data_IF_312351022258
#
_entry.id   IF_312351022258
#
_cell.length_a   1.000
_cell.length_b   1.000
_cell.length_c   1.000
_cell.angle_alpha   90.00
_cell.angle_beta   90.00
_cell.angle_gamma   90.00
#
_symmetry.space_group_name_H-M   'P 1'
#
loop_
_entity.id
_entity.type
_entity.pdbx_description
1 polymer ?
#
# COMPACT_ATOMS: atom_id res chain seq x y z
N UNK A 1 23.03 78.41 25.07
CA UNK A 1 24.07 77.21 26.05
C UNK A 1 22.49 77.66 27.03
N UNK A 2 21.56 76.42 27.10
CA UNK A 2 21.05 75.82 28.28
C UNK A 2 20.39 74.41 27.77
N UNK A 3 20.43 74.21 29.09
CA UNK A 3 20.13 72.77 29.62
C UNK A 3 19.44 73.32 31.32
N UNK A 4 18.85 73.36 31.73
CA UNK A 4 18.45 71.54 32.33
C UNK A 4 17.00 70.87 32.52
N UNK A 5 17.28 70.31 32.89
CA UNK A 5 16.37 69.13 33.76
C UNK A 5 14.92 69.06 33.77
N UNK A 6 14.37 67.93 34.26
CA UNK A 6 13.11 67.60 34.97
C UNK A 6 11.95 67.32 34.12
N UNK A 7 12.07 65.63 34.94
CA UNK A 7 11.56 64.91 34.59
C UNK A 7 9.50 64.77 34.60
N UNK A 8 8.76 64.30 33.77
CA UNK A 8 7.30 64.00 33.59
C UNK A 8 7.17 62.55 33.36
N UNK A 9 6.09 61.84 34.16
CA UNK A 9 5.65 60.90 33.84
C UNK A 9 4.44 60.65 33.22
N UNK A 10 4.14 59.61 32.21
CA UNK A 10 2.85 59.59 31.39
C UNK A 10 2.24 58.22 31.68
N UNK A 11 0.87 58.38 31.96
CA UNK A 11 -0.21 57.13 32.37
C UNK A 11 0.22 56.12 31.05
N UNK A 12 -0.48 54.93 30.57
CA UNK A 12 -0.23 54.05 30.07
C UNK A 12 -0.93 54.20 28.84
N UNK A 13 -0.15 53.77 27.58
CA UNK A 13 -0.39 53.20 26.58
C UNK A 13 -1.67 52.04 26.34
N UNK A 14 -2.26 52.17 25.65
CA UNK A 14 -2.92 51.15 25.56
C UNK A 14 -2.49 49.90 24.65
N UNK A 15 -3.55 48.68 25.02
CA UNK A 15 -3.60 47.60 24.26
C UNK A 15 -3.69 47.67 22.56
N UNK A 16 -2.98 47.13 21.81
CA UNK A 16 -3.26 46.86 20.46
C UNK A 16 -3.56 45.22 20.42
N UNK A 17 -4.49 44.60 19.85
CA UNK A 17 -5.39 43.86 19.41
C UNK A 17 -5.22 42.23 19.23
N UNK A 18 -5.82 41.50 19.60
CA UNK A 18 -5.80 39.76 19.70
C UNK A 18 -4.98 39.76 18.25
N UNK A 19 -4.07 38.66 18.31
CA UNK A 19 -3.37 37.80 17.54
C UNK A 19 -4.69 36.66 17.13
N UNK A 20 -5.40 36.58 15.99
CA UNK A 20 -6.27 35.10 15.73
C UNK A 20 -5.11 33.71 15.70
N UNK A 21 -5.26 33.07 16.86
CA UNK A 21 -5.06 31.75 16.91
C UNK A 21 -4.65 31.16 15.61
N UNK A 22 -4.11 29.87 15.00
CA UNK A 22 -3.97 29.11 14.20
C UNK A 22 -5.34 28.28 13.80
N UNK A 23 -5.91 28.55 12.81
CA UNK A 23 -7.24 27.52 12.81
C UNK A 23 -7.16 26.50 13.06
N UNK A 24 -8.14 25.95 13.77
CA UNK A 24 -8.05 24.25 14.04
C UNK A 24 -8.10 23.45 12.57
N UNK A 25 -7.48 22.25 12.68
CA UNK A 25 -7.75 21.46 11.45
C UNK A 25 -9.31 21.02 11.05
N UNK A 26 -9.43 20.84 9.82
CA UNK A 26 -10.35 20.73 9.65
C UNK A 26 -11.14 19.79 10.19
N UNK A 27 -12.31 18.73 10.45
CA UNK A 27 -13.06 17.98 10.76
C UNK A 27 -13.29 16.97 9.40
N UNK A 28 -12.16 15.50 9.81
CA UNK A 28 -12.51 14.75 8.21
C UNK A 28 -14.09 14.47 7.61
N UNK A 29 -14.33 14.31 6.43
CA UNK A 29 -15.13 13.78 5.68
C UNK A 29 -15.68 12.96 6.99
N UNK A 30 -17.38 12.49 6.96
CA UNK A 30 -17.81 11.37 8.20
C UNK A 30 -17.33 10.15 7.25
N UNK A 31 -16.81 9.11 7.79
CA UNK A 31 -16.21 7.93 7.67
C UNK A 31 -17.85 7.40 6.99
N UNK A 32 -17.56 6.47 6.26
CA UNK A 32 -18.51 5.49 5.68
C UNK A 32 -19.51 5.29 6.84
N UNK A 33 -20.86 5.36 7.19
CA UNK A 33 -21.10 4.76 8.02
C UNK A 33 -20.72 3.51 8.59
N UNK A 34 -19.79 3.43 10.13
CA UNK A 34 -19.96 1.80 10.67
C UNK A 34 -21.64 1.63 10.63
N UNK A 35 -22.17 0.28 10.37
CA UNK A 35 -23.68 -0.31 10.80
C UNK A 35 -23.29 -0.13 12.23
N UNK A 36 -24.40 0.76 12.72
CA UNK A 36 -25.15 0.69 14.02
C UNK A 36 -25.53 -0.84 14.55
N UNK A 37 -24.71 -0.99 15.17
CA UNK A 37 -25.05 -1.96 16.27
C UNK A 37 -26.55 -2.51 16.65
N UNK A 38 -27.62 -2.73 15.99
CA UNK A 38 -29.03 -3.29 15.86
C UNK A 38 -28.64 -4.98 16.51
N UNK A 39 -29.62 -5.31 17.19
CA UNK A 39 -30.03 -6.64 17.58
C UNK A 39 -29.97 -7.23 16.03
N UNK A 40 -29.07 -8.47 16.49
CA UNK A 40 -28.50 -9.33 15.32
C UNK A 40 -29.85 -9.80 14.65
N UNK A 41 -29.87 -9.38 13.35
CA UNK A 41 -30.54 -9.96 12.15
C UNK A 41 -30.37 -10.99 11.74
N UNK A 42 -29.51 -11.24 11.65
CA UNK A 42 -29.18 -12.51 11.19
C UNK A 42 -30.32 -13.99 12.04
N UNK A 43 -30.22 -13.80 13.55
CA UNK A 43 -31.22 -14.91 14.29
C UNK A 43 -32.37 -14.57 13.54
N UNK A 44 -33.26 -13.77 12.68
CA UNK A 44 -34.64 -13.07 12.12
C UNK A 44 -34.95 -14.04 10.81
N UNK A 45 -33.46 -13.87 10.19
CA UNK A 45 -33.65 -14.76 9.02
C UNK A 45 -33.29 -16.28 8.98
N UNK A 46 -32.43 -16.45 9.97
CA UNK A 46 -32.14 -18.13 10.08
C UNK A 46 -33.75 -18.39 10.56
N UNK A 47 -35.06 -18.28 10.09
CA UNK A 47 -36.57 -18.86 10.25
C UNK A 47 -36.70 -19.13 8.88
N UNK A 48 -36.37 -18.40 7.95
CA UNK A 48 -36.18 -18.70 6.81
C UNK A 48 -36.09 -19.53 5.63
N UNK A 49 -35.45 -20.70 6.13
CA UNK A 49 -34.88 -21.94 5.79
C UNK A 49 -35.56 -22.62 4.76
N UNK A 50 -35.34 -22.68 3.44
CA UNK A 50 -35.63 -23.29 2.42
C UNK A 50 -35.01 -24.09 1.92
N UNK A 51 -34.38 -25.76 2.12
CA UNK A 51 -34.25 -26.46 1.24
C UNK A 51 -33.02 -26.54 0.56
N UNK A 52 -31.96 -28.07 0.92
CA UNK A 52 -30.37 -27.96 0.42
C UNK A 52 -30.28 -27.89 -0.91
N UNK A 53 -30.01 -26.66 -1.12
CA UNK A 53 -29.12 -26.74 -2.73
C UNK A 53 -27.81 -26.46 -2.56
N UNK A 54 -26.36 -27.03 -3.14
CA UNK A 54 -25.22 -27.07 -2.44
C UNK A 54 -25.04 -25.70 -3.38
N UNK A 55 -24.44 -24.94 -2.16
CA UNK A 55 -24.12 -23.38 -3.00
C UNK A 55 -22.93 -23.57 -4.11
N UNK A 56 -23.27 -22.97 -5.14
CA UNK A 56 -21.59 -22.93 -5.58
C UNK A 56 -20.95 -21.32 -6.05
N UNK A 57 -19.97 -21.46 -6.06
CA UNK A 57 -19.15 -20.42 -6.12
C UNK A 57 -19.04 -20.04 -8.01
N UNK A 58 -19.61 -19.40 -8.52
CA UNK A 58 -19.09 -19.33 -9.59
C UNK A 58 -17.58 -18.34 -9.57
N UNK A 59 -17.32 -18.07 -10.98
CA UNK A 59 -16.45 -17.18 -11.19
C UNK A 59 -17.09 -15.81 -11.84
N UNK A 60 -16.76 -14.52 -10.91
CA UNK A 60 -17.13 -13.03 -10.87
C UNK A 60 -16.34 -12.62 -12.45
N UNK A 61 -17.61 -12.61 -13.21
CA UNK A 61 -16.92 -11.91 -14.49
C UNK A 61 -17.99 -10.98 -14.79
N UNK A 62 -17.16 -9.75 -15.11
CA UNK A 62 -17.77 -8.00 -15.60
C UNK A 62 -18.95 -8.38 -16.60
N UNK A 63 -18.70 -8.57 -17.75
CA UNK A 63 -19.38 -8.38 -18.59
C UNK A 63 -20.84 -9.46 -18.13
N UNK A 64 -20.58 -9.97 -17.72
CA UNK A 64 -21.73 -11.06 -17.26
C UNK A 64 -22.75 -10.60 -16.31
N UNK A 65 -21.77 -9.43 -15.34
CA UNK A 65 -22.27 -9.52 -14.03
C UNK A 65 -22.96 -7.94 -13.64
N UNK A 66 -21.69 -7.40 -14.51
CA UNK A 66 -22.00 -6.16 -14.44
C UNK A 66 -21.27 -5.03 -12.82
N UNK A 67 -21.37 -4.26 -12.34
CA UNK A 67 -20.52 -3.61 -11.33
C UNK A 67 -21.32 -3.60 -9.95
N UNK A 68 -20.41 -4.11 -9.11
CA UNK A 68 -20.56 -4.57 -7.86
C UNK A 68 -20.88 -3.37 -7.02
N UNK A 69 -20.19 -2.13 -7.18
CA UNK A 69 -19.84 -0.89 -6.53
C UNK A 69 -20.62 0.10 -6.90
N UNK A 70 -21.55 0.63 -6.27
CA UNK A 70 -22.05 1.75 -5.63
C UNK A 70 -21.53 3.14 -5.79
N UNK A 71 -21.49 3.84 -6.42
CA UNK A 71 -20.94 5.54 -6.44
C UNK A 71 -21.84 6.56 -5.63
N UNK A 72 -21.44 6.88 -5.02
CA UNK A 72 -21.99 8.50 -4.27
C UNK A 72 -21.06 8.98 -3.97
N UNK A 73 -21.02 10.57 -4.27
CA UNK A 73 -19.68 11.42 -4.20
C UNK A 73 -20.67 12.22 -3.26
N UNK A 74 -20.40 13.02 -2.21
CA UNK A 74 -20.92 13.73 -1.22
C UNK A 74 -20.69 15.50 -1.60
N UNK A 75 -21.93 15.79 -1.29
CA UNK A 75 -22.17 16.75 -1.89
C UNK A 75 -21.26 18.02 -1.61
N UNK A 76 -20.89 18.57 -2.72
CA UNK A 76 -19.57 19.60 -3.02
C UNK A 76 -18.33 18.73 -3.35
N UNK A 77 -18.29 17.70 -3.73
CA UNK A 77 -17.37 17.06 -4.70
C UNK A 77 -17.30 16.78 -5.98
N UNK A 78 -16.40 17.39 -6.73
CA UNK A 78 -16.41 17.66 -7.70
C UNK A 78 -15.83 16.38 -8.89
N UNK A 79 -16.08 15.71 -9.52
CA UNK A 79 -15.10 14.42 -10.13
C UNK A 79 -14.37 15.01 -11.07
N UNK A 80 -13.15 14.63 -10.87
CA UNK A 80 -11.64 14.80 -11.84
C UNK A 80 -11.56 14.03 -12.89
N UNK A 81 -11.39 12.68 -12.42
CA UNK A 81 -10.97 11.35 -12.76
C UNK A 81 -11.52 10.34 -12.37
N UNK A 82 -11.63 9.16 -13.37
CA UNK A 82 -12.35 7.95 -12.77
C UNK A 82 -11.61 7.00 -13.21
N UNK A 83 -11.36 5.98 -12.31
CA UNK A 83 -10.77 4.26 -13.07
C UNK A 83 -11.10 3.23 -12.21
N UNK A 84 -10.94 2.05 -12.88
CA UNK A 84 -10.86 0.51 -12.15
C UNK A 84 -9.44 0.72 -11.47
N UNK A 85 -9.62 0.11 -10.90
CA UNK A 85 -8.46 -0.91 -9.61
C UNK A 85 -8.87 -2.35 -10.23
N UNK A 86 -9.89 -3.17 -9.99
CA UNK A 86 -10.49 -4.48 -10.19
C UNK A 86 -11.95 -4.01 -11.20
N UNK A 87 -12.18 -4.12 -11.97
CA UNK A 87 -13.15 -4.15 -13.04
C UNK A 87 -14.44 -4.34 -12.22
N UNK A 88 -15.35 -3.80 -11.82
CA UNK A 88 -16.66 -3.85 -10.99
C UNK A 88 -16.26 -4.20 -9.51
N UNK A 89 -15.49 -4.06 -9.31
CA UNK A 89 -15.15 -4.54 -7.80
C UNK A 89 -14.74 -2.93 -6.79
N UNK A 90 -13.57 -2.43 -7.94
CA UNK A 90 -13.03 -1.54 -6.72
C UNK A 90 -12.82 -0.45 -7.88
N UNK A 91 -13.17 0.43 -7.78
CA UNK A 91 -13.36 1.38 -8.18
C UNK A 91 -12.66 3.19 -7.81
N UNK A 92 -11.73 3.63 -8.08
CA UNK A 92 -10.76 5.26 -7.52
C UNK A 92 -11.82 6.18 -8.47
N UNK A 93 -11.87 7.27 -7.49
CA UNK A 93 -12.92 8.64 -8.39
C UNK A 93 -11.75 9.58 -7.87
N UNK A 94 -11.01 9.95 -8.43
CA UNK A 94 -10.31 11.72 -8.08
C UNK A 94 -11.43 12.66 -8.21
N UNK A 95 -11.08 13.28 -7.15
CA UNK A 95 -12.57 14.14 -7.26
C UNK A 95 -11.91 15.29 -6.22
N UNK A 96 -12.13 16.96 -6.49
CA UNK A 96 -11.91 17.86 -5.79
C UNK A 96 -12.87 18.45 -4.71
N UNK A 97 -12.49 18.75 -3.61
CA UNK A 97 -13.33 18.57 -2.50
C UNK A 97 -13.53 20.28 -2.21
N UNK A 98 -14.92 20.97 -3.00
CA UNK A 98 -15.16 22.53 -2.79
C UNK A 98 -15.00 22.92 -1.32
N UNK A 99 -15.16 22.03 -0.17
CA UNK A 99 -14.75 23.13 1.27
C UNK A 99 -13.65 23.05 1.08
N UNK A 100 -12.50 21.97 1.06
CA UNK A 100 -11.51 22.06 1.22
C UNK A 100 -10.39 22.85 0.64
N UNK A 101 -10.69 22.56 -0.53
CA UNK A 101 -10.14 23.40 -1.81
C UNK A 101 -9.02 22.25 -2.28
N UNK A 102 -9.12 20.95 -1.86
CA UNK A 102 -8.31 19.78 -2.21
C UNK A 102 -8.66 18.48 -3.17
N UNK A 103 -7.72 18.06 -3.58
CA UNK A 103 -8.16 16.62 -4.37
C UNK A 103 -7.80 15.85 -3.62
N UNK A 104 -8.36 14.72 -3.42
CA UNK A 104 -8.69 13.79 -2.66
C UNK A 104 -8.81 12.64 -3.64
N UNK A 105 -8.54 11.24 -3.26
CA UNK A 105 -8.51 10.20 -3.88
C UNK A 105 -9.72 9.49 -2.87
N UNK A 106 -11.04 9.07 -3.90
CA UNK A 106 -11.64 8.30 -3.28
C UNK A 106 -12.06 6.72 -3.81
N UNK A 107 -11.80 6.07 -2.93
CA UNK A 107 -11.89 4.30 -3.69
C UNK A 107 -13.10 4.27 -3.07
N UNK A 108 -13.89 3.38 -4.14
CA UNK A 108 -15.19 2.64 -3.65
C UNK A 108 -15.07 1.61 -3.96
N UNK A 109 -15.88 0.32 -2.82
CA UNK A 109 -15.70 -0.76 -3.06
C UNK A 109 -17.32 -1.60 -3.03
N UNK A 110 -17.27 -2.63 -3.17
CA UNK A 110 -18.87 -3.48 -3.35
C UNK A 110 -19.20 -2.71 -1.70
N UNK A 111 -20.33 -2.13 -1.73
CA UNK A 111 -21.40 -1.95 -0.43
C UNK A 111 -22.11 -3.38 0.01
N UNK A 112 -21.96 -3.64 1.30
CA UNK A 112 -22.65 -4.75 1.60
C UNK A 112 -23.65 -4.14 2.18
N UNK A 113 -24.65 -4.90 2.08
CA UNK A 113 -26.09 -4.83 3.77
C UNK A 113 -25.61 -5.31 4.98
N UNK A 114 -26.76 -4.48 5.76
CA UNK A 114 -26.37 -5.07 7.10
C UNK A 114 -26.16 -6.59 7.29
N UNK A 115 -27.43 -7.16 6.09
CA UNK A 115 -26.96 -8.55 6.69
C UNK A 115 -26.09 -9.32 5.76
N UNK A 116 -25.66 -8.93 4.70
CA UNK A 116 -24.00 -9.59 4.33
C UNK A 116 -22.67 -9.05 5.43
N UNK A 117 -22.52 -7.65 5.85
CA UNK A 117 -22.18 -7.37 6.83
C UNK A 117 -21.86 -8.52 8.10
N UNK A 118 -22.84 -8.69 8.70
CA UNK A 118 -22.69 -9.63 9.61
C UNK A 118 -22.68 -11.20 9.47
N UNK A 119 -22.94 -11.67 7.92
CA UNK A 119 -22.69 -12.63 7.95
C UNK A 119 -20.97 -12.95 7.45
N UNK A 120 -20.23 -11.89 6.65
CA UNK A 120 -18.84 -11.48 6.35
C UNK A 120 -18.39 -11.95 7.50
N UNK A 121 -18.63 -11.50 9.09
CA UNK A 121 -17.92 -11.49 9.99
C UNK A 121 -17.91 -12.54 10.63
N UNK A 122 -19.30 -13.35 10.70
CA UNK A 122 -19.08 -14.73 11.08
C UNK A 122 -18.67 -15.82 10.69
N UNK A 123 -18.19 -15.89 8.68
CA UNK A 123 -17.61 -16.35 8.03
C UNK A 123 -16.32 -15.85 8.05
N UNK A 124 -15.98 -14.94 8.25
CA UNK A 124 -14.47 -14.37 8.71
C UNK A 124 -13.63 -15.28 10.43
N UNK A 125 -14.76 -14.92 11.02
CA UNK A 125 -14.25 -15.92 12.38
C UNK A 125 -14.23 -17.04 12.10
N UNK A 126 -15.15 -17.94 11.65
CA UNK A 126 -15.30 -18.95 11.45
C UNK A 126 -13.71 -19.82 10.75
N UNK A 127 -13.62 -19.18 9.68
CA UNK A 127 -12.45 -18.76 8.33
C UNK A 127 -11.34 -19.05 9.38
N UNK A 128 -10.73 -17.93 9.84
CA UNK A 128 -9.70 -17.81 10.87
C UNK A 128 -9.38 -19.04 11.68
N UNK A 129 -9.80 -19.47 12.19
CA UNK A 129 -9.58 -20.78 13.28
C UNK A 129 -9.43 -22.14 12.01
N UNK A 130 -9.50 -21.88 11.11
CA UNK A 130 -9.69 -23.53 10.08
C UNK A 130 -7.80 -22.67 9.18
N UNK A 131 -8.20 -21.85 8.93
CA UNK A 131 -6.65 -21.39 8.09
C UNK A 131 -5.50 -21.73 9.48
N UNK A 132 -5.47 -21.08 10.58
CA UNK A 132 -4.41 -20.96 11.68
C UNK A 132 -3.77 -22.90 11.71
N UNK A 133 -4.78 -23.68 11.53
CA UNK A 133 -4.92 -25.32 11.21
C UNK A 133 -4.39 -25.80 10.41
N UNK A 134 -4.32 -25.47 9.08
CA UNK A 134 -3.67 -25.86 7.87
C UNK A 134 -2.61 -25.61 7.13
N UNK A 135 -1.48 -25.79 7.90
CA UNK A 135 -0.17 -25.47 8.04
C UNK A 135 0.40 -25.71 6.69
N UNK A 136 1.17 -24.93 5.98
CA UNK A 136 2.60 -24.86 4.97
C UNK A 136 2.36 -25.65 3.47
N UNK A 137 1.38 -26.22 3.35
CA UNK A 137 1.61 -26.88 1.89
C UNK A 137 0.75 -26.62 0.61
N UNK A 138 -0.24 -25.54 1.56
CA UNK A 138 -0.86 -24.24 0.09
C UNK A 138 -0.64 -23.13 0.45
N UNK A 139 0.05 -23.25 -0.78
CA UNK A 139 0.46 -21.49 -1.45
C UNK A 139 -0.78 -21.64 -3.17
N UNK A 140 -0.67 -22.37 -3.50
CA UNK A 140 -1.35 -22.55 -4.68
C UNK A 140 -2.66 -22.47 -4.73
N UNK A 141 -3.47 -22.65 -3.45
CA UNK A 141 -4.87 -23.24 -3.56
C UNK A 141 -5.73 -22.35 -2.74
N UNK A 142 -5.01 -21.27 -2.02
CA UNK A 142 -5.73 -20.87 -1.09
C UNK A 142 -7.37 -20.18 -1.44
N UNK A 143 -7.29 -19.42 -2.51
CA UNK A 143 -8.42 -18.82 -3.09
C UNK A 143 -9.73 -20.03 -3.04
N UNK A 144 -9.19 -21.16 -3.73
CA UNK A 144 -10.00 -22.07 -3.74
C UNK A 144 -10.80 -22.74 -2.25
N UNK A 145 -9.76 -22.98 -1.57
CA UNK A 145 -10.37 -23.18 -0.20
C UNK A 145 -11.09 -22.46 0.58
N UNK A 146 -10.54 -21.19 0.12
CA UNK A 146 -11.49 -20.29 1.41
C UNK A 146 -13.15 -20.23 0.50
N UNK A 147 -13.05 -20.49 -1.34
CA UNK A 147 -14.40 -20.43 -1.54
C UNK A 147 -15.29 -21.56 -1.33
N UNK A 148 -14.62 -22.76 -1.39
CA UNK A 148 -15.24 -23.88 -1.20
C UNK A 148 -15.43 -23.89 0.61
N UNK A 149 -14.66 -23.65 1.06
CA UNK A 149 -15.32 -23.29 3.07
C UNK A 149 -16.34 -22.42 2.65
N UNK A 150 -16.28 -21.12 2.44
CA UNK A 150 -17.21 -19.98 2.29
C UNK A 150 -18.57 -20.76 2.04
N UNK A 151 -18.81 -21.18 0.66
CA UNK A 151 -19.81 -22.19 0.60
C UNK A 151 -20.45 -23.24 1.29
N UNK A 152 -19.61 -23.59 1.71
CA UNK A 152 -19.60 -24.95 3.10
C UNK A 152 -20.81 -24.20 4.11
N UNK A 153 -20.39 -23.43 4.58
CA UNK A 153 -20.57 -22.74 5.57
C UNK A 153 -21.94 -21.73 5.49
N UNK A 154 -22.18 -21.41 4.50
CA UNK A 154 -23.43 -20.68 3.99
C UNK A 154 -24.30 -22.01 3.66
N UNK A 155 -23.74 -23.16 3.50
CA UNK A 155 -24.78 -24.24 3.17
C UNK A 155 -25.57 -24.77 4.54
N UNK A 156 -24.15 -24.71 5.61
CA UNK A 156 -24.14 -25.30 7.06
C UNK A 156 -25.32 -24.29 7.93
N UNK A 157 -25.00 -23.03 7.59
CA UNK A 157 -26.33 -21.97 7.93
C UNK A 157 -27.27 -22.11 7.18
N UNK A 158 -27.62 -22.88 6.04
CA UNK A 158 -28.94 -23.31 5.61
C UNK A 158 -29.59 -21.68 4.72
N UNK A 159 -28.20 -20.96 4.14
CA UNK A 159 -28.95 -19.59 3.56
C UNK A 159 -28.89 -20.03 2.09
N UNK A 160 -29.75 -18.73 1.41
CA UNK A 160 -29.62 -19.37 0.36
C UNK A 160 -29.78 -17.64 -0.32
N UNK A 161 -28.05 -17.27 -1.25
CA UNK A 161 -27.59 -15.92 -1.38
C UNK A 161 -28.30 -15.21 -2.90
N UNK A 162 -28.02 -14.81 -3.37
CA UNK A 162 -28.08 -13.95 -4.90
C UNK A 162 -26.56 -14.31 -5.45
N UNK A 163 -26.30 -14.41 -6.75
CA UNK A 163 -24.81 -14.49 -7.05
C UNK A 163 -24.04 -13.03 -6.71
N UNK A 164 -24.70 -12.10 -6.95
CA UNK A 164 -24.10 -10.88 -6.58
C UNK A 164 -23.58 -10.71 -5.29
N UNK A 165 -24.61 -11.22 -4.04
CA UNK A 165 -24.06 -11.21 -2.55
C UNK A 165 -22.72 -12.37 -2.54
N UNK A 166 -22.71 -13.47 -3.09
CA UNK A 166 -21.78 -14.35 -3.18
C UNK A 166 -20.40 -13.60 -3.41
N UNK A 167 -20.51 -12.89 -5.00
CA UNK A 167 -19.47 -12.39 -5.21
C UNK A 167 -18.61 -10.88 -4.59
N UNK A 168 -19.88 -10.47 -3.51
CA UNK A 168 -19.15 -9.69 -2.78
C UNK A 168 -19.06 -10.15 -1.49
N UNK A 169 -19.25 -11.02 -1.29
CA UNK A 169 -18.80 -11.76 0.46
C UNK A 169 -16.96 -12.47 -0.10
N UNK A 170 -17.27 -13.02 -1.55
CA UNK A 170 -16.01 -13.69 -2.17
C UNK A 170 -14.70 -12.15 -1.85
N UNK A 171 -15.08 -11.15 -2.28
CA UNK A 171 -14.68 -10.20 -2.90
C UNK A 171 -13.69 -10.03 -1.17
N UNK A 172 -14.23 -9.87 0.11
CA UNK A 172 -13.86 -9.14 1.04
C UNK A 172 -12.99 -10.26 1.76
N UNK A 173 -13.45 -11.43 1.71
CA UNK A 173 -12.85 -12.73 2.04
C UNK A 173 -11.37 -12.50 1.35
N UNK A 174 -11.39 -12.66 -0.02
CA UNK A 174 -10.15 -12.38 -0.53
C UNK A 174 -9.29 -11.45 -0.34
N UNK A 175 -9.45 -10.20 -0.19
CA UNK A 175 -8.95 -8.82 0.32
C UNK A 175 -8.58 -9.33 1.61
N UNK A 176 -9.26 -9.62 2.42
CA UNK A 176 -8.62 -9.64 3.95
C UNK A 176 -7.94 -10.79 4.46
N UNK A 177 -8.10 -12.30 3.76
CA UNK A 177 -7.09 -13.17 4.04
C UNK A 177 -5.96 -13.41 3.22
N UNK A 178 -5.97 -12.76 2.06
CA UNK A 178 -4.95 -13.22 0.74
C UNK A 178 -4.56 -11.87 0.88
N UNK A 179 -5.32 -10.73 0.27
CA UNK A 179 -4.74 -9.43 -0.14
C UNK A 179 -4.82 -8.73 1.49
N UNK A 180 -4.25 -6.91 1.10
CA UNK A 180 -4.07 -6.33 1.95
C UNK A 180 -5.23 -5.38 3.37
N UNK A 181 -6.19 -6.22 3.33
CA UNK A 181 -7.45 -5.58 4.25
C UNK A 181 -8.14 -4.08 3.62
N UNK A 182 -7.52 -3.65 4.19
CA UNK A 182 -8.34 -2.47 4.05
C UNK A 182 -7.45 -1.61 2.94
N UNK A 183 -6.54 -1.60 2.87
CA UNK A 183 -5.37 -1.15 2.19
C UNK A 183 -5.23 -1.84 0.73
N UNK A 184 -5.93 -3.08 0.24
CA UNK A 184 -5.30 -3.55 -0.87
C UNK A 184 -5.75 -3.00 -1.80
N UNK A 185 -7.33 -2.34 -2.10
CA UNK A 185 -7.23 -0.96 -3.20
C UNK A 185 -6.14 -0.48 -3.95
N UNK A 186 -5.09 0.16 -2.61
CA UNK A 186 -4.15 1.07 -2.92
C UNK A 186 -2.82 0.30 -3.31
N UNK A 187 -2.29 -1.01 -2.60
CA UNK A 187 -1.67 -1.77 -3.08
C UNK A 187 -1.49 -2.70 -4.47
N UNK A 188 -3.38 -2.60 -5.40
CA UNK A 188 -3.17 -3.34 -6.59
C UNK A 188 -3.44 -1.89 -7.50
N UNK A 189 -3.36 -0.89 -7.06
CA UNK A 189 -2.88 0.67 -7.94
C UNK A 189 -2.23 1.13 -8.45
N UNK A 190 -1.71 0.54 -9.81
CA UNK A 190 -0.47 0.92 -10.57
C UNK A 190 0.19 2.48 -10.68
N UNK A 191 -0.73 3.47 -10.19
CA UNK A 191 -0.84 4.66 -10.40
C UNK A 191 -0.45 5.22 -9.05
N UNK A 192 -0.25 4.16 -7.66
CA UNK A 192 0.31 4.79 -6.18
C UNK A 192 2.07 4.18 -6.38
N UNK A 193 2.40 5.32 -5.71
CA UNK A 193 4.22 5.02 -5.87
C UNK A 193 4.32 5.23 -3.96
N UNK A 194 4.01 5.80 -3.05
CA UNK A 194 4.03 5.45 -1.73
C UNK A 194 2.40 5.55 -1.05
N UNK A 195 2.20 4.99 0.16
CA UNK A 195 1.32 5.12 0.56
C UNK A 195 1.39 5.47 2.15
N UNK A 196 1.16 6.29 3.05
CA UNK A 196 1.45 6.52 4.22
C UNK A 196 0.31 6.64 5.63
N UNK A 197 0.08 6.04 6.44
CA UNK A 197 -0.35 5.70 7.54
C UNK A 197 0.11 6.49 8.58
N UNK A 198 -0.25 7.83 8.81
CA UNK A 198 0.72 8.29 9.93
C UNK A 198 -0.44 8.75 11.81
N UNK A 199 -0.91 7.53 11.35
CA UNK A 199 -2.06 7.05 12.74
C UNK A 199 -3.42 7.13 13.46
N UNK A 200 -3.79 6.92 13.94
CA UNK A 200 -4.86 6.42 14.40
C UNK A 200 -6.47 7.65 14.07
N UNK A 201 -7.08 7.15 13.17
CA UNK A 201 -8.68 8.51 12.92
C UNK A 201 -8.40 9.62 11.91
N UNK A 202 -6.84 9.17 10.78
CA UNK A 202 -6.42 10.45 9.84
C UNK A 202 -6.20 9.44 8.97
N UNK A 203 -6.40 10.32 8.19
CA UNK A 203 -6.68 9.44 6.69
C UNK A 203 -5.47 8.87 5.97
N UNK A 204 -5.41 8.20 4.86
CA UNK A 204 -4.52 7.53 4.71
C UNK A 204 -4.00 8.73 3.29
N UNK A 205 -2.92 8.91 3.58
CA UNK A 205 -2.15 9.77 2.40
C UNK A 205 -1.22 9.12 1.16
N UNK A 206 -1.19 9.51 0.08
CA UNK A 206 -0.77 8.61 -1.11
C UNK A 206 0.51 9.39 -2.14
N UNK A 207 1.37 9.21 -2.37
CA UNK A 207 2.08 9.83 -3.31
C UNK A 207 1.47 9.17 -4.78
N UNK A 208 0.56 9.89 -5.67
CA UNK A 208 -0.22 9.47 -6.82
C UNK A 208 0.47 10.10 -7.89
N UNK A 209 0.83 9.13 -9.19
CA UNK A 209 1.76 9.13 -10.09
C UNK A 209 1.44 10.71 -10.97
N UNK A 210 0.13 10.94 -11.10
CA UNK A 210 -0.11 12.24 -11.99
C UNK A 210 -0.70 13.65 -11.01
N UNK A 211 -1.07 12.84 -9.53
CA UNK A 211 -1.93 14.20 -8.70
C UNK A 211 -1.27 14.75 -7.71
N UNK A 212 -0.10 13.98 -7.57
CA UNK A 212 1.29 13.77 -6.17
C UNK A 212 0.58 13.87 -5.12
N UNK A 213 0.82 14.28 -3.77
CA UNK A 213 1.00 14.19 -2.42
C UNK A 213 -0.87 14.30 -2.64
N UNK A 214 -1.91 13.21 -2.24
CA UNK A 214 -3.50 13.36 -2.73
C UNK A 214 -3.70 12.63 -0.82
N UNK A 215 -5.09 12.75 -0.09
CA UNK A 215 -5.69 12.14 0.77
C UNK A 215 -6.75 11.16 0.73
N UNK A 216 -6.70 9.94 1.17
CA UNK A 216 -7.76 9.31 0.56
C UNK A 216 -9.19 9.31 1.57
N UNK A 217 -9.88 8.64 1.74
CA UNK A 217 -11.23 8.73 2.32
C UNK A 217 -11.14 6.92 3.24
N UNK A 218 -9.84 6.47 3.27
CA UNK A 218 -9.50 5.08 4.47
C UNK A 218 -8.73 5.82 5.43
N UNK A 219 -9.71 5.35 6.46
CA UNK A 219 -8.84 5.60 7.70
C UNK A 219 -9.41 4.79 8.55
N UNK A 220 -8.55 4.43 10.18
CA UNK A 220 -7.90 3.14 10.82
C UNK A 220 -8.73 3.91 12.06
N UNK A 221 -9.58 2.96 12.87
CA UNK A 221 -9.60 3.00 14.25
C UNK A 221 -8.12 2.61 14.99
N UNK A 222 -8.06 2.25 15.97
CA UNK A 222 -6.81 2.27 16.80
C UNK A 222 -6.59 0.93 16.85
N UNK A 223 -7.13 0.11 17.08
CA UNK A 223 -7.78 -1.59 17.44
C UNK A 223 -7.58 -2.12 15.62
N UNK A 224 -7.92 -1.68 14.78
CA UNK A 224 -7.71 -2.21 13.41
C UNK A 224 -6.66 -1.89 12.94
N UNK A 225 -5.91 -0.57 13.34
CA UNK A 225 -4.99 0.12 12.82
C UNK A 225 -3.74 -1.19 13.62
N UNK A 226 -3.61 -1.34 14.27
CA UNK A 226 -2.84 -2.39 15.28
C UNK A 226 -2.58 -3.42 15.07
N UNK A 227 -4.26 -4.33 14.68
CA UNK A 227 -4.18 -5.68 13.87
C UNK A 227 -3.45 -5.73 12.76
N UNK A 228 -3.86 -4.58 11.99
CA UNK A 228 -3.19 -4.49 10.61
C UNK A 228 -1.65 -4.38 10.60
N UNK A 229 -1.02 -3.59 11.33
CA UNK A 229 0.26 -3.34 11.43
C UNK A 229 0.81 -4.44 11.78
N UNK A 230 0.13 -5.73 12.62
CA UNK A 230 0.61 -7.20 13.17
C UNK A 230 1.06 -7.91 12.07
N UNK A 231 0.13 -7.65 11.14
CA UNK A 231 -0.13 -8.75 9.62
C UNK A 231 0.90 -8.47 8.89
N UNK A 232 0.93 -6.79 8.51
CA UNK A 232 2.22 -6.36 7.80
C UNK A 232 3.40 -6.75 8.41
N UNK A 233 3.46 -6.86 9.64
CA UNK A 233 5.08 -7.23 9.94
C UNK A 233 5.07 -8.73 10.08
N UNK A 234 4.11 -9.47 10.46
CA UNK A 234 4.41 -11.24 9.91
C UNK A 234 4.54 -11.47 8.48
N UNK A 235 3.59 -10.72 7.40
CA UNK A 235 3.58 -11.51 6.32
C UNK A 235 4.99 -10.73 5.69
N UNK A 236 5.69 -9.65 6.60
CA UNK A 236 7.10 -9.32 5.69
C UNK A 236 8.13 -10.47 6.48
N UNK A 237 7.78 -11.62 7.53
CA UNK A 237 8.15 -12.35 7.91
C UNK A 237 9.00 -11.74 9.09
N UNK A 238 8.99 -10.33 9.59
CA UNK A 238 9.61 -9.87 10.50
C UNK A 238 8.08 -9.77 11.93
N UNK A 239 8.85 -10.19 12.87
CA UNK A 239 7.68 -9.76 14.28
C UNK A 239 8.21 -8.55 14.68
N UNK A 240 6.77 -8.10 15.71
CA UNK A 240 6.77 -6.22 16.08
C UNK A 240 6.15 -6.70 17.61
N UNK A 241 6.75 -5.91 18.27
CA UNK A 241 6.10 -6.04 19.73
C UNK A 241 5.79 -4.51 20.35
N UNK A 242 5.46 -4.55 21.73
CA UNK A 242 5.69 -2.82 22.07
C UNK A 242 7.07 -3.02 22.74
N UNK A 243 7.75 -3.93 23.02
CA UNK A 243 9.28 -4.07 23.90
C UNK A 243 10.31 -3.43 22.41
N UNK A 244 9.83 -3.94 20.82
CA UNK A 244 10.63 -3.72 19.80
C UNK A 244 9.95 -2.91 18.62
N UNK A 245 9.05 -1.46 18.52
CA UNK A 245 7.95 -1.20 18.27
C UNK A 245 8.12 -0.60 16.59
N UNK A 246 9.44 -0.53 16.00
CA UNK A 246 10.01 -0.14 14.46
C UNK A 246 10.66 -1.32 14.27
N UNK A 247 9.99 -1.55 12.87
CA UNK A 247 11.08 -2.20 11.92
C UNK A 247 10.53 -1.90 10.68
N UNK A 248 11.89 -1.69 9.87
CA UNK A 248 11.42 -1.71 8.57
C UNK A 248 11.86 -2.91 7.66
N UNK A 249 10.75 -3.16 6.90
CA UNK A 249 10.60 -4.81 6.17
C UNK A 249 10.36 -4.77 4.76
N UNK A 250 10.50 -5.72 3.90
CA UNK A 250 10.12 -6.03 2.54
C UNK A 250 8.85 -6.96 2.49
N UNK A 251 7.68 -6.23 2.26
CA UNK A 251 6.49 -7.06 1.86
C UNK A 251 6.71 -8.13 0.86
N UNK A 252 5.86 -9.33 0.87
CA UNK A 252 5.97 -10.68 -0.44
C UNK A 252 5.97 -10.52 -1.93
N UNK A 253 5.33 -9.05 -2.22
CA UNK A 253 5.34 -8.15 -3.97
C UNK A 253 6.58 -7.57 -3.72
N UNK A 254 7.68 -7.44 -3.19
CA UNK A 254 8.79 -6.44 -3.03
C UNK A 254 8.64 -5.11 -2.51
N UNK A 255 7.30 -4.67 -2.08
CA UNK A 255 7.37 -3.21 -1.44
C UNK A 255 7.95 -2.79 -0.32
N UNK A 256 9.06 -1.62 -0.03
CA UNK A 256 8.95 -1.38 1.16
C UNK A 256 8.56 -0.83 2.08
N UNK A 257 8.54 -1.46 3.23
CA UNK A 257 7.59 -1.30 4.41
C UNK A 257 8.52 -0.82 6.06
N UNK A 258 7.77 0.56 6.30
CA UNK A 258 8.78 1.30 7.16
C UNK A 258 6.93 1.51 8.20
N UNK A 259 7.46 0.73 9.59
CA UNK A 259 6.26 0.43 10.29
C UNK A 259 6.49 0.82 11.66
N UNK A 260 5.98 1.36 12.85
CA UNK A 260 6.17 1.87 14.05
C UNK A 260 4.57 1.27 14.88
N UNK A 261 5.15 0.73 16.01
CA UNK A 261 3.60 -0.45 16.61
C UNK A 261 3.21 0.95 17.75
N UNK A 262 2.20 0.63 18.06
CA UNK A 262 1.91 1.49 19.30
C UNK A 262 1.90 2.85 19.36
N UNK A 263 1.83 3.74 20.75
CA UNK A 263 1.95 4.72 21.13
C UNK A 263 3.36 5.29 21.78
N UNK A 264 4.13 4.16 21.87
CA UNK A 264 5.56 4.62 22.99
C UNK A 264 6.76 5.04 22.00
N UNK A 265 6.50 5.07 20.63
CA UNK A 265 7.73 5.89 19.69
C UNK A 265 6.70 6.87 18.63
N UNK A 266 5.47 6.51 18.60
CA UNK A 266 4.27 7.91 18.03
C UNK A 266 3.34 7.90 19.06
N UNK A 267 3.02 9.34 18.55
CA UNK A 267 2.22 9.90 19.94
C UNK A 267 0.97 10.10 19.11
N UNK A 268 0.79 8.98 17.76
CA UNK A 268 -0.78 9.79 17.16
C UNK A 268 -1.04 8.44 17.04
N UNK A 269 -0.40 7.23 17.61
CA UNK A 269 -0.63 5.69 17.23
C UNK A 269 0.52 5.18 16.81
N UNK A 270 -0.10 3.75 16.30
CA UNK A 270 0.51 2.98 15.02
C UNK A 270 0.68 3.58 13.69
N UNK A 271 1.47 3.48 13.24
CA UNK A 271 2.24 3.97 12.12
C UNK A 271 2.73 3.19 10.67
N UNK A 272 2.74 3.34 9.55
CA UNK A 272 3.45 3.13 8.62
C UNK A 272 3.65 3.66 7.50
N UNK A 273 4.78 3.16 6.53
CA UNK A 273 4.63 3.64 5.34
C UNK A 273 5.08 2.51 4.31
N UNK A 274 4.79 2.27 3.38
CA UNK A 274 4.71 1.75 2.03
C UNK A 274 5.18 2.43 0.92
N UNK A 275 6.65 2.00 0.51
CA UNK A 275 7.06 2.24 -0.91
C UNK A 275 6.73 1.04 -1.86
N UNK A 276 5.96 1.46 -2.77
CA UNK A 276 5.14 0.54 -3.44
C UNK A 276 7.05 -0.07 -4.57
N UNK A 277 7.04 -1.39 -4.74
CA UNK A 277 7.63 -2.14 -5.64
C UNK A 277 6.82 -1.45 -7.16
N UNK A 278 8.45 -1.11 -7.86
CA UNK A 278 7.21 -1.38 -9.07
C UNK A 278 7.75 -2.55 -10.05
N UNK A 279 6.60 -3.47 -10.40
CA UNK A 279 6.77 -4.59 -11.48
C UNK A 279 7.67 -4.17 -12.58
N UNK A 280 6.71 -3.64 -13.39
CA UNK A 280 7.71 -2.78 -14.45
C UNK A 280 8.21 -1.86 -14.47
N UNK A 281 9.48 -2.34 -14.66
CA UNK A 281 10.28 -0.99 -14.93
C UNK A 281 10.27 -0.10 -16.09
N UNK A 282 10.74 1.30 -16.11
CA UNK A 282 10.62 1.81 -17.00
C UNK A 282 11.56 1.26 -18.28
N UNK A 283 11.12 0.95 -19.53
CA UNK A 283 11.85 0.86 -20.42
C UNK A 283 13.01 2.22 -21.46
N UNK A 284 14.21 2.05 -21.73
CA UNK A 284 14.80 3.23 -22.53
C UNK A 284 13.45 3.91 -23.19
N UNK A 285 12.84 3.39 -24.30
CA UNK A 285 11.71 3.87 -25.24
C UNK A 285 10.99 4.85 -24.63
N UNK A 286 10.42 4.55 -23.28
CA UNK A 286 9.69 5.16 -22.49
C UNK A 286 10.12 6.21 -21.51
N UNK A 287 11.48 6.66 -20.94
CA UNK A 287 12.52 7.22 -20.65
C UNK A 287 12.67 8.23 -21.88
N UNK A 288 12.35 7.65 -22.92
CA UNK A 288 12.99 8.98 -24.39
C UNK A 288 12.05 9.65 -24.61
N UNK A 289 10.40 9.09 -24.75
CA UNK A 289 9.11 9.35 -24.75
C UNK A 289 8.68 11.11 -23.75
N UNK A 290 9.24 10.42 -22.67
CA UNK A 290 8.77 10.85 -21.46
C UNK A 290 10.07 12.28 -21.29
N UNK A 291 11.03 12.28 -22.44
CA UNK A 291 12.10 13.39 -22.51
C UNK A 291 13.21 13.27 -21.66
N UNK A 292 13.06 12.48 -20.80
CA UNK A 292 14.35 11.99 -19.86
C UNK A 292 15.90 12.06 -20.70
N UNK A 293 15.88 10.74 -22.06
CA UNK A 293 16.69 11.35 -22.24
C UNK A 293 16.18 10.90 -23.94
N UNK A 294 17.62 11.44 -25.02
CA UNK A 294 17.19 11.56 -26.20
C UNK A 294 18.12 10.52 -26.99
N UNK A 295 17.57 10.04 -28.02
CA UNK A 295 18.38 8.67 -29.08
C UNK A 295 19.51 8.56 -28.70
N UNK A 296 19.89 9.89 -28.77
CA UNK A 296 21.73 9.82 -28.88
C UNK A 296 22.55 9.18 -27.76
N UNK A 297 22.22 9.80 -26.24
CA UNK A 297 22.03 8.99 -24.98
C UNK A 297 21.59 7.90 -24.78
N UNK A 298 20.89 7.42 -25.45
CA UNK A 298 20.92 6.10 -25.07
C UNK A 298 21.50 5.13 -26.08
N UNK A 299 21.69 5.59 -27.46
CA UNK A 299 22.90 4.78 -28.22
C UNK A 299 23.97 4.72 -27.30
N UNK A 300 24.43 5.95 -26.84
CA UNK A 300 26.00 6.26 -26.43
C UNK A 300 25.97 5.02 -24.91
N UNK A 301 24.28 4.64 -23.98
CA UNK A 301 24.80 4.18 -23.07
C UNK A 301 24.75 2.54 -23.46
N UNK A 302 24.20 2.30 -24.63
CA UNK A 302 23.75 0.93 -25.24
C UNK A 302 25.29 0.14 -25.43
N UNK A 303 26.22 1.30 -26.31
CA UNK A 303 27.45 1.32 -26.93
C UNK A 303 28.51 1.18 -25.51
N UNK A 304 27.95 1.85 -24.39
CA UNK A 304 28.98 2.11 -23.49
C UNK A 304 29.25 0.52 -22.88
N UNK A 305 27.62 0.20 -22.34
CA UNK A 305 27.06 -1.44 -21.93
C UNK A 305 27.77 -2.42 -22.59
N UNK A 306 27.52 -2.48 -23.66
CA UNK A 306 27.66 -3.45 -24.83
C UNK A 306 29.71 -3.52 -24.83
N UNK A 307 30.18 -2.48 -24.51
CA UNK A 307 31.86 -2.64 -24.98
C UNK A 307 32.49 -2.19 -23.11
N UNK A 308 31.92 -2.98 -21.99
CA UNK A 308 31.92 -3.14 -20.68
C UNK A 308 32.51 -1.91 -19.63
N UNK A 309 31.72 -0.46 -20.23
CA UNK A 309 32.22 0.56 -19.75
C UNK A 309 31.27 0.83 -18.60
N UNK A 310 31.98 1.13 -16.96
CA UNK A 310 31.68 1.22 -15.73
C UNK A 310 30.32 2.71 -15.88
N UNK A 311 29.01 2.40 -15.47
CA UNK A 311 28.20 3.77 -15.24
C UNK A 311 27.75 3.97 -13.76
N UNK A 312 27.92 5.21 -13.35
CA UNK A 312 27.34 5.87 -12.46
C UNK A 312 26.04 6.80 -12.35
N UNK A 313 25.27 7.16 -11.93
CA UNK A 313 23.85 7.49 -11.79
C UNK A 313 24.01 8.58 -10.93
N UNK A 314 24.17 9.93 -10.84
CA UNK A 314 24.30 11.04 -10.02
C UNK A 314 23.09 11.51 -9.68
N UNK A 315 21.84 12.38 -8.87
CA UNK A 315 21.49 13.01 -8.58
C UNK A 315 20.65 13.22 -7.03
N UNK A 316 19.62 13.88 -6.55
CA UNK A 316 19.29 14.16 -5.40
C UNK A 316 18.34 12.79 -5.28
N UNK A 317 17.68 12.77 -4.09
CA UNK A 317 16.65 11.86 -3.62
C UNK A 317 15.86 12.02 -4.67
N UNK A 318 15.02 10.44 -5.35
CA UNK A 318 13.71 10.61 -5.82
C UNK A 318 13.66 11.17 -7.39
N UNK A 319 15.30 12.02 -7.99
CA UNK A 319 15.81 12.43 -9.01
C UNK A 319 15.50 11.49 -10.16
N UNK A 320 15.05 10.31 -10.27
CA UNK A 320 14.79 8.66 -11.40
C UNK A 320 16.47 7.89 -11.35
N UNK A 321 17.32 7.99 -10.72
CA UNK A 321 18.45 7.37 -10.63
C UNK A 321 18.62 5.95 -10.61
N UNK A 322 17.84 5.48 -9.71
CA UNK A 322 17.44 3.96 -10.13
C UNK A 322 17.20 3.32 -11.55
N UNK A 323 15.93 4.27 -11.40
CA UNK A 323 15.12 4.66 -12.65
C UNK A 323 15.85 3.97 -14.12
N UNK A 324 16.53 5.15 -14.02
CA UNK A 324 17.66 5.51 -15.02
C UNK A 324 18.39 4.06 -15.35
N UNK A 325 19.42 3.56 -14.11
CA UNK A 325 20.37 2.21 -14.13
C UNK A 325 19.09 1.43 -14.50
N UNK A 326 18.18 1.14 -13.97
CA UNK A 326 16.95 -0.12 -14.62
C UNK A 326 16.99 0.06 -15.69
N UNK A 327 16.38 0.82 -16.69
CA UNK A 327 16.23 0.92 -17.54
C UNK A 327 17.55 1.20 -18.90
N UNK A 328 18.38 1.64 -18.27
CA UNK A 328 19.50 1.36 -19.43
C UNK A 328 20.26 -0.08 -19.13
N UNK A 329 20.05 -0.93 -17.83
CA UNK A 329 20.46 -2.36 -18.10
C UNK A 329 19.72 -3.07 -18.74
N UNK A 330 18.85 -2.89 -19.41
CA UNK A 330 18.01 -3.62 -20.56
C UNK A 330 18.96 -3.91 -21.89
N UNK A 331 20.06 -2.91 -21.86
CA UNK A 331 21.00 -3.33 -22.95
C UNK A 331 21.97 -3.76 -22.36
N UNK A 332 22.13 -4.63 -21.48
CA UNK A 332 22.84 -5.82 -20.79
C UNK A 332 22.70 -6.98 -21.89
N UNK A 333 23.67 -7.69 -22.22
CA UNK A 333 24.39 -8.93 -23.54
C UNK A 333 23.08 -10.09 -22.64
N UNK A 334 22.37 -10.47 -23.66
CA UNK A 334 21.66 -11.53 -22.76
C UNK A 334 22.17 -12.27 -22.49
N UNK A 335 23.25 -13.16 -22.65
CA UNK A 335 24.20 -14.18 -22.04
C UNK A 335 25.08 -13.92 -20.76
N UNK A 336 25.10 -12.27 -20.46
CA UNK A 336 26.36 -11.92 -19.57
C UNK A 336 25.89 -12.65 -18.04
N UNK A 337 26.34 -13.02 -17.56
CA UNK A 337 26.20 -12.80 -16.01
C UNK A 337 26.22 -11.57 -15.34
N UNK A 338 24.80 -11.40 -14.39
CA UNK A 338 24.71 -10.32 -13.96
C UNK A 338 24.42 -10.34 -12.24
N UNK A 339 24.89 -9.97 -11.53
CA UNK A 339 24.92 -9.75 -10.11
C UNK A 339 24.65 -8.38 -9.61
N UNK A 340 22.84 -8.44 -9.20
CA UNK A 340 22.49 -7.14 -8.31
C UNK A 340 23.16 -7.23 -6.68
N UNK A 341 23.38 -5.80 -6.19
CA UNK A 341 23.20 -5.46 -4.89
C UNK A 341 22.29 -4.82 -4.40
N UNK A 342 21.50 -4.83 -3.63
CA UNK A 342 20.98 -3.69 -3.46
C UNK A 342 20.38 -3.62 -1.37
N UNK A 343 20.31 -2.61 -1.02
CA UNK A 343 19.48 -3.05 0.32
C UNK A 343 18.29 -2.84 0.65
N UNK A 344 17.21 -2.65 -0.25
CA UNK A 344 16.00 -3.26 -0.55
C UNK A 344 15.93 -3.69 -2.53
N UNK A 345 15.24 -4.20 -2.75
CA UNK A 345 14.77 -4.78 -4.09
C UNK A 345 14.09 -3.39 -5.16
N UNK A 346 14.60 -3.07 -5.79
CA UNK A 346 14.30 -2.07 -6.43
C UNK A 346 14.37 -2.05 -8.15
N UNK A 347 15.20 -2.99 -8.64
CA UNK A 347 16.05 -3.06 -9.73
C UNK A 347 15.25 -4.88 -10.23
N UNK A 348 14.80 -4.36 -11.54
CA UNK A 348 14.16 -5.82 -12.29
C UNK A 348 14.57 -5.73 -13.61
N UNK A 349 15.31 -6.92 -13.61
CA UNK A 349 15.63 -7.47 -14.71
C UNK A 349 15.21 -8.86 -15.72
N UNK A 350 14.65 -8.35 -16.83
CA UNK A 350 14.55 -9.36 -17.93
C UNK A 350 15.96 -10.50 -18.09
N UNK A 351 16.42 -11.09 -17.60
CA UNK A 351 17.90 -11.27 -17.63
C UNK A 351 17.61 -12.84 -16.97
N UNK A 352 17.77 -13.71 -17.65
CA UNK A 352 17.78 -15.06 -17.53
C UNK A 352 18.97 -15.51 -16.48
N UNK A 353 20.33 -14.89 -16.76
CA UNK A 353 21.49 -15.62 -16.21
C UNK A 353 21.63 -14.18 -14.77
N UNK A 354 20.74 -13.82 -14.30
CA UNK A 354 20.96 -12.80 -13.23
C UNK A 354 20.45 -13.47 -11.57
N UNK A 355 21.73 -12.68 -10.55
CA UNK A 355 21.42 -13.17 -9.46
C UNK A 355 21.46 -11.87 -8.65
N UNK A 356 20.01 -11.76 -7.71
CA UNK A 356 19.88 -10.70 -7.15
C UNK A 356 19.80 -10.84 -6.06
N UNK A 357 20.90 -9.86 -5.17
CA UNK A 357 21.54 -10.21 -3.43
C UNK A 357 20.68 -9.00 -2.67
N UNK A 358 20.83 -9.16 -1.60
CA UNK A 358 19.72 -7.94 -1.09
C UNK A 358 20.33 -7.81 0.31
N UNK A 359 20.84 -6.94 0.95
CA UNK A 359 21.14 -7.11 2.18
C UNK A 359 20.30 -7.29 3.13
N UNK A 360 21.01 -8.27 4.75
CA UNK A 360 20.30 -8.42 5.44
C UNK A 360 20.45 -8.02 7.22
N UNK A 361 19.77 -7.82 7.79
CA UNK A 361 19.67 -7.01 9.32
C UNK A 361 20.21 -8.30 9.80
N UNK A 362 20.97 -7.92 11.25
CA UNK A 362 20.93 -9.03 12.04
C UNK A 362 19.50 -9.29 12.46
N UNK A 363 19.19 -10.91 12.34
CA UNK A 363 18.12 -10.88 13.02
C UNK A 363 18.26 -11.32 15.03
N UNK A 364 18.38 -10.55 16.23
CA UNK A 364 18.15 -10.54 17.28
C UNK A 364 19.92 -10.58 17.60
N UNK A 365 19.89 -10.39 18.79
CA UNK A 365 21.32 -10.40 19.75
C UNK A 365 22.21 -11.58 19.61
N UNK A 366 22.92 -11.46 18.31
CA UNK A 366 23.93 -12.78 18.03
C UNK A 366 24.31 -12.98 16.59
N UNK A 367 22.98 -12.45 15.65
CA UNK A 367 22.99 -12.48 13.94
C UNK A 367 23.85 -11.75 13.42
N UNK A 368 25.06 -12.22 12.28
CA UNK A 368 25.71 -11.68 11.56
C UNK A 368 24.89 -11.04 10.45
N UNK A 369 24.95 -9.58 10.78
CA UNK A 369 24.36 -8.48 9.61
C UNK A 369 24.92 -8.59 8.62
N UNK A 370 24.27 -8.39 7.31
CA UNK A 370 25.30 -9.11 5.58
C UNK A 370 24.70 -7.47 5.24
N UNK A 371 26.13 -6.70 4.85
CA UNK A 371 25.79 -5.45 3.99
C UNK A 371 26.42 -5.80 2.64
N UNK A 372 26.26 -4.53 2.31
CA UNK A 372 26.32 -4.30 0.85
C UNK A 372 27.89 -4.68 0.42
N UNK A 373 29.06 -4.27 0.99
CA UNK A 373 30.35 -4.85 1.08
C UNK A 373 30.64 -6.51 1.17
N UNK A 374 29.63 -7.06 2.22
CA UNK A 374 30.00 -8.53 2.11
C UNK A 374 29.28 -9.27 0.98
N UNK A 375 28.34 -9.02 0.59
CA UNK A 375 27.52 -9.02 -1.07
C UNK A 375 28.57 -9.00 -2.54
N UNK A 376 29.09 -7.69 -2.10
CA UNK A 376 29.74 -6.65 -3.65
C UNK A 376 31.18 -8.26 -3.39
N UNK A 377 31.50 -8.63 -2.03
CA UNK A 377 33.07 -9.44 -2.03
C UNK A 377 32.75 -10.69 -2.38
N UNK A 378 31.33 -11.33 -2.09
CA UNK A 378 30.93 -12.73 -2.66
C UNK A 378 30.76 -12.40 -3.93
N UNK A 379 29.92 -11.60 -4.49
CA UNK A 379 29.91 -11.50 -6.04
C UNK A 379 30.70 -11.13 -6.80
N UNK A 380 32.45 -11.16 -5.92
CA UNK A 380 33.74 -11.12 -7.04
C UNK A 380 34.40 -12.65 -7.42
N UNK A 381 33.43 -13.68 -6.34
CA UNK A 381 33.85 -14.72 -6.58
C UNK A 381 33.06 -15.99 -7.65
N UNK A 382 31.73 -15.05 -8.07
CA UNK A 382 30.77 -15.77 -8.91
C UNK A 382 30.96 -15.51 -10.19
N UNK A 383 32.00 -14.94 -10.47
CA UNK A 383 32.83 -14.06 -11.76
C UNK A 383 31.70 -13.26 -12.84
N UNK A 384 30.74 -12.37 -12.50
CA UNK A 384 30.00 -11.60 -12.75
C UNK A 384 30.76 -11.01 -14.17
N UNK A 385 29.85 -10.65 -15.51
CA UNK A 385 30.25 -9.97 -16.00
C UNK A 385 29.87 -8.16 -16.07
N UNK A 386 28.26 -8.48 -15.20
CA UNK A 386 28.02 -7.06 -15.07
C UNK A 386 27.66 -7.04 -13.34
N UNK A 387 28.13 -6.08 -12.76
CA UNK A 387 27.56 -5.97 -11.45
C UNK A 387 26.99 -4.70 -11.14
N UNK A 388 25.30 -4.65 -11.37
CA UNK A 388 24.69 -3.73 -10.15
C UNK A 388 24.33 -3.20 -8.68
N UNK A 389 24.54 -2.34 -8.53
CA UNK A 389 24.56 -1.62 -7.09
C UNK A 389 23.52 -0.65 -7.21
N UNK A 390 22.66 -1.01 -6.52
CA UNK A 390 21.11 -0.32 -6.32
C UNK A 390 22.17 1.29 -5.71
N UNK A 391 22.18 1.24 -4.85
CA UNK A 391 23.13 2.74 -4.03
C UNK A 391 24.38 2.52 -3.12
N UNK A 392 25.15 3.21 -3.42
CA UNK A 392 26.41 3.07 -2.72
C UNK A 392 26.57 4.64 -1.62
N UNK A 393 26.54 3.66 -0.57
CA UNK A 393 26.01 5.09 0.72
C UNK A 393 27.34 5.00 1.82
N UNK A 394 28.60 3.71 1.43
CA UNK A 394 29.41 3.79 2.32
C UNK A 394 30.20 2.39 2.37
#
# INVERSE_FOLDING_TARGET
MENPAGADTPAPAGSPDSASGPAAPPTPPSPLPAPVKTKSTLDHYLHLLKGKTATTIGEYDFERHGTLVEVSLPEGYEQLDQYWIEKGRSLVIIAHNARTNQKEYLVFEPALSDFEYELLERIHEDLRDVLILSGDDVKKDRRRIILEKMAKLIDDYGLTLEAVSLFRLEYYLIRNFIGWSRIDPLMNDPMIEDISCDGNNIPIFLYHRQYRNIMTNIMFESDILYSLAITLAQRSGKHISTGSPIIDATLPDGSRLQLTLGTEVTTRGTSFTIRKFREEPFSPVELMENGTFNADALVYFWLAIENNKSLIFIGGTASGKTTSLNAVSLFIPPLAKVVSIEDTREITLYHDNWIASVTREAMSDGGNAINMFDLLRAAMRQRPEFILVGEVRG
#
